data_IF_361918262264
#
_entry.id   IF_361918262264
#
_cell.length_a   1.000
_cell.length_b   1.000
_cell.length_c   1.000
_cell.angle_alpha   90.00
_cell.angle_beta   90.00
_cell.angle_gamma   90.00
#
_symmetry.space_group_name_H-M   'P 1'
#
loop_
_entity.id
_entity.type
_entity.pdbx_description
1 polymer ?
#
# COMPACT_ATOMS: atom_id res chain seq x y z
N UNK A 1 18.86 34.52 17.20
CA UNK A 1 18.02 33.84 15.97
C UNK A 1 18.27 32.92 16.43
N UNK A 2 16.59 31.92 16.65
CA UNK A 2 17.06 30.51 16.85
C UNK A 2 16.96 29.74 15.97
N UNK A 3 17.96 29.01 15.73
CA UNK A 3 18.68 27.85 15.13
C UNK A 3 18.22 26.85 15.17
N UNK A 4 17.13 26.87 14.01
CA UNK A 4 16.07 25.60 14.58
C UNK A 4 17.02 24.13 14.27
N UNK A 5 17.06 23.33 15.77
CA UNK A 5 17.71 22.17 15.28
C UNK A 5 17.09 21.38 15.13
N UNK A 6 17.68 20.60 14.13
CA UNK A 6 16.84 19.31 13.43
C UNK A 6 16.43 18.42 14.25
N UNK A 7 14.94 18.09 14.70
CA UNK A 7 14.65 16.77 15.12
C UNK A 7 14.16 15.63 14.60
N UNK A 8 14.66 14.76 15.09
CA UNK A 8 14.34 13.56 14.78
C UNK A 8 13.52 12.87 15.68
N UNK A 9 12.58 12.44 15.07
CA UNK A 9 11.40 11.47 15.87
C UNK A 9 11.24 10.02 15.14
N UNK A 10 11.20 9.35 16.32
CA UNK A 10 11.02 7.67 16.50
C UNK A 10 9.12 7.83 16.45
N UNK A 11 9.15 7.16 15.02
CA UNK A 11 7.76 7.05 14.65
C UNK A 11 7.68 5.56 13.98
N UNK A 12 6.77 5.25 13.95
CA UNK A 12 5.58 3.84 13.19
C UNK A 12 4.70 5.06 12.45
N UNK A 13 5.22 4.40 10.65
CA UNK A 13 4.03 4.49 10.09
C UNK A 13 3.40 3.70 9.66
N UNK A 14 1.61 3.98 10.06
CA UNK A 14 0.97 3.59 9.29
C UNK A 14 -0.07 4.40 8.17
N UNK A 15 -0.16 3.28 7.18
CA UNK A 15 -0.44 3.98 5.93
C UNK A 15 -2.15 3.65 6.03
N UNK A 16 -3.27 3.78 5.22
CA UNK A 16 -4.47 3.65 4.94
C UNK A 16 -4.63 2.22 4.27
N UNK A 17 -5.34 1.73 5.45
CA UNK A 17 -5.38 0.31 5.03
C UNK A 17 -6.57 -0.57 5.20
N UNK A 18 -6.77 -1.85 4.41
CA UNK A 18 -8.18 -2.56 4.80
C UNK A 18 -7.82 -3.62 3.45
N UNK A 19 -8.97 -4.78 4.22
CA UNK A 19 -9.22 -5.78 2.96
C UNK A 19 -9.20 -6.02 2.05
N UNK A 20 -8.61 -6.40 0.69
CA UNK A 20 -8.99 -6.12 -1.00
C UNK A 20 -10.76 -5.98 -1.29
N UNK A 21 -11.64 -7.05 0.03
CA UNK A 21 -12.74 -7.35 -0.27
C UNK A 21 -13.01 -5.41 -0.08
N UNK A 22 -12.64 -4.63 1.40
CA UNK A 22 -12.99 -3.14 1.75
C UNK A 22 -12.60 -2.45 0.74
N UNK A 23 -11.51 -2.23 -0.12
CA UNK A 23 -11.14 -1.51 -0.91
C UNK A 23 -11.74 -1.27 -2.48
N UNK A 24 -12.25 -2.80 -2.87
CA UNK A 24 -13.16 -2.38 -3.68
C UNK A 24 -14.09 -2.16 -4.08
N UNK A 25 -15.31 -2.60 -2.61
CA UNK A 25 -16.11 -1.90 -2.09
C UNK A 25 -16.56 -0.27 -1.67
N UNK A 26 -15.51 0.33 -1.63
CA UNK A 26 -15.06 1.50 -1.28
C UNK A 26 -14.45 2.45 -2.30
N UNK A 27 -13.78 1.52 -2.93
CA UNK A 27 -13.46 2.81 -4.47
C UNK A 27 -12.70 3.95 -4.12
N UNK A 28 -12.34 4.70 -2.96
CA UNK A 28 -11.69 5.81 -2.85
C UNK A 28 -10.71 6.01 -4.34
N UNK A 29 -10.48 7.39 -4.69
CA UNK A 29 -9.37 8.17 -5.11
C UNK A 29 -8.41 8.35 -3.93
N UNK A 30 -7.42 7.67 -4.64
CA UNK A 30 -5.84 8.22 -3.35
C UNK A 30 -5.61 9.47 -3.69
N UNK A 31 -5.06 10.23 -3.01
CA UNK A 31 -4.70 11.55 -3.57
C UNK A 31 -2.98 10.92 -4.02
N UNK A 32 -2.03 12.09 -5.00
CA UNK A 32 -1.22 11.42 -5.48
C UNK A 32 0.03 10.82 -5.28
N UNK A 33 0.72 10.18 -4.63
CA UNK A 33 1.91 9.34 -4.04
C UNK A 33 1.21 8.28 -2.97
N UNK A 34 -0.10 9.10 -1.91
CA UNK A 34 -0.39 8.15 -1.55
C UNK A 34 -0.63 6.66 -1.45
N UNK A 35 -0.22 6.04 -0.29
CA UNK A 35 -0.08 4.66 -0.32
C UNK A 35 -1.74 3.97 0.06
N UNK A 36 -2.53 3.38 -0.43
CA UNK A 36 -3.23 2.46 -0.47
C UNK A 36 -2.57 0.59 0.43
N UNK A 37 -3.29 -0.44 1.19
CA UNK A 37 -2.51 -1.27 1.44
C UNK A 37 -4.20 -1.96 2.02
N UNK A 38 -3.57 -3.96 0.63
CA UNK A 38 -4.62 -4.47 1.68
C UNK A 38 -3.84 -5.40 2.13
N UNK A 39 -4.43 -5.50 3.72
CA UNK A 39 -3.82 -6.17 4.50
C UNK A 39 -3.99 -7.58 4.40
N UNK A 40 -5.04 -8.20 4.25
CA UNK A 40 -5.15 -9.38 3.68
C UNK A 40 -4.33 -10.03 2.09
N UNK A 41 -4.20 -9.10 1.58
CA UNK A 41 -2.87 -10.05 0.37
C UNK A 41 -1.80 -9.41 0.31
N UNK A 42 -1.65 -8.65 1.38
CA UNK A 42 -0.12 -7.40 0.78
C UNK A 42 0.26 -6.79 -0.21
N UNK A 43 -0.67 -6.62 -1.09
CA UNK A 43 -0.82 -6.00 -2.20
C UNK A 43 -0.93 -4.33 -1.78
N UNK A 44 -0.07 -3.40 -2.53
CA UNK A 44 -0.53 -1.71 -2.46
C UNK A 44 -0.27 -1.59 -4.12
N UNK A 45 -0.95 -0.11 -3.53
CA UNK A 45 -1.06 0.67 -4.86
C UNK A 45 -0.83 2.44 -4.56
N UNK A 46 -0.32 2.98 -5.44
CA UNK A 46 -0.12 4.60 -4.83
C UNK A 46 -1.45 5.53 -6.19
N UNK A 47 -2.04 6.15 -5.00
CA UNK A 47 -2.35 7.19 -5.98
C UNK A 47 -1.66 7.82 -6.75
N UNK A 48 -2.58 8.64 -7.76
CA UNK A 48 -2.38 9.30 -8.69
C UNK A 48 -3.20 10.67 -8.61
N UNK A 49 -3.80 10.92 -8.04
CA UNK A 49 -5.08 11.77 -7.10
C UNK A 49 -6.45 11.74 -8.30
N UNK A 50 -6.47 10.88 -9.17
CA UNK A 50 -7.59 10.68 -10.36
C UNK A 50 -8.33 9.92 -10.28
N UNK A 51 -7.46 8.61 -10.55
CA UNK A 51 -8.53 7.28 -10.54
C UNK A 51 -8.61 6.49 -9.40
N UNK A 52 -9.81 6.28 -9.36
CA UNK A 52 -10.20 5.04 -8.15
C UNK A 52 -9.02 4.00 -7.89
N UNK A 53 -9.38 3.60 -6.77
CA UNK A 53 -8.64 2.42 -6.32
C UNK A 53 -8.52 1.24 -7.44
N UNK A 54 -9.52 1.29 -7.70
CA UNK A 54 -9.80 -0.43 -8.62
C UNK A 54 -9.39 -0.05 -10.10
N UNK A 55 -9.32 0.92 -10.44
CA UNK A 55 -8.69 1.39 -12.03
C UNK A 55 -7.08 1.80 -11.89
N UNK A 56 -6.59 1.81 -10.53
CA UNK A 56 -5.45 1.69 -10.32
C UNK A 56 -4.28 0.25 -10.40
N UNK A 57 -2.93 0.71 -11.26
CA UNK A 57 -1.98 -0.70 -10.97
C UNK A 57 -1.57 -1.26 -9.95
N UNK A 58 -1.14 -2.06 -9.09
CA UNK A 58 -0.14 -2.73 -8.22
C UNK A 58 0.79 -2.06 -8.69
N UNK A 59 1.73 -1.54 -7.28
CA UNK A 59 3.02 -1.33 -7.25
C UNK A 59 4.21 -2.58 -7.45
N UNK A 60 3.60 -3.74 -7.36
CA UNK A 60 4.67 -4.82 -7.72
C UNK A 60 3.84 -5.69 -8.12
N UNK A 61 5.13 -7.20 -8.07
CA UNK A 61 4.30 -8.45 -7.89
C UNK A 61 4.44 -8.44 -6.90
N UNK A 62 3.36 -9.93 -6.53
CA UNK A 62 3.89 -10.63 -5.18
C UNK A 62 4.26 -11.97 -5.13
N UNK A 63 5.60 -12.47 -4.98
CA UNK A 63 6.15 -14.00 -5.08
C UNK A 63 6.41 -14.60 -3.92
N UNK A 64 5.15 -15.13 -3.38
CA UNK A 64 5.07 -15.86 -2.17
C UNK A 64 6.23 -17.35 -2.21
N UNK A 65 6.90 -17.80 -1.21
CA UNK A 65 7.78 -19.41 -1.10
C UNK A 65 6.12 -20.22 -1.16
N UNK A 66 5.94 -21.35 -1.88
CA UNK A 66 4.73 -22.41 -1.63
C UNK A 66 5.26 -22.97 -0.17
N UNK A 67 4.29 -23.42 0.64
CA UNK A 67 4.73 -24.29 1.66
C UNK A 67 4.16 -25.33 1.53
N UNK A 68 4.56 -26.11 0.19
CA UNK A 68 3.85 -27.72 0.21
C UNK A 68 4.68 -27.93 -0.75
N UNK A 69 5.63 -27.31 -1.55
CA UNK A 69 6.37 -28.09 -2.68
C UNK A 69 7.91 -27.33 -3.18
N UNK A 70 7.26 -26.40 -2.49
CA UNK A 70 9.21 -25.53 -2.61
C UNK A 70 9.35 -24.64 -3.91
N UNK A 71 7.84 -24.67 -4.61
CA UNK A 71 8.03 -23.61 -5.61
C UNK A 71 7.46 -22.67 -5.55
N UNK A 72 7.78 -21.00 -6.43
CA UNK A 72 7.06 -19.88 -6.01
C UNK A 72 5.92 -19.76 -6.68
N UNK A 73 5.07 -19.17 -5.67
CA UNK A 73 3.49 -18.86 -5.81
C UNK A 73 3.53 -16.81 -6.38
N UNK A 74 3.52 -16.57 -7.45
CA UNK A 74 3.02 -15.81 -8.11
C UNK A 74 1.89 -14.76 -8.35
N UNK A 75 1.78 -14.02 -7.19
CA UNK A 75 -0.32 -13.49 -7.57
C UNK A 75 0.09 -12.39 -8.44
#
# INVERSE_FOLDING_TARGET
QEEQMAKTLNVTLQVKNGTAANWASSDPILAKGEIGLESDTAHFKFGDGVNTWSALSYAGTLVKASTSNGQLLIE
#
